data_IF_072444855618
#
_entry.id   IF_072444855618
#
_cell.length_a   1.000
_cell.length_b   1.000
_cell.length_c   1.000
_cell.angle_alpha   90.00
_cell.angle_beta   90.00
_cell.angle_gamma   90.00
#
_symmetry.space_group_name_H-M   'P 1'
#
loop_
_entity.id
_entity.type
_entity.pdbx_description
1 polymer ?
#
# COMPACT_ATOMS: atom_id res chain seq x y z
N UNK A 1 -9.03 8.37 -10.14
CA UNK A 1 -9.48 7.86 -9.95
C UNK A 1 -10.39 7.17 -9.08
N UNK A 2 -11.33 6.77 -8.03
CA UNK A 2 -11.38 6.84 -6.59
C UNK A 2 -10.97 4.49 -6.80
N UNK A 3 -10.84 4.58 -5.66
CA UNK A 3 -9.89 3.19 -5.42
C UNK A 3 -8.37 3.14 -5.83
N UNK A 4 -7.62 4.08 -6.13
CA UNK A 4 -6.03 4.28 -6.39
C UNK A 4 -5.43 3.82 -5.41
N UNK A 5 -5.65 4.57 -4.13
CA UNK A 5 -4.78 4.28 -2.78
C UNK A 5 -5.07 2.75 -2.27
N UNK A 6 -6.19 2.47 -2.50
CA UNK A 6 -6.26 0.89 -2.38
C UNK A 6 -5.55 -0.04 -3.38
N UNK A 7 -5.68 -0.02 -4.54
CA UNK A 7 -5.14 -1.00 -5.24
C UNK A 7 -3.49 -0.78 -5.18
N UNK A 8 -3.04 0.34 -4.77
CA UNK A 8 -1.35 0.64 -4.48
C UNK A 8 -0.60 -0.37 -3.40
N UNK A 9 -2.12 -0.38 -2.02
CA UNK A 9 -1.64 -0.87 -1.03
C UNK A 9 -2.01 -2.25 -1.36
N UNK A 10 -2.79 -2.49 -2.23
CA UNK A 10 -2.96 -3.93 -2.28
C UNK A 10 -1.58 -4.50 -3.13
N UNK A 11 -1.10 -3.90 -4.33
CA UNK A 11 -0.03 -4.23 -4.65
C UNK A 11 1.51 -4.56 -3.95
N UNK A 12 1.79 -3.31 -3.31
CA UNK A 12 2.54 -3.04 -1.85
C UNK A 12 2.35 -4.17 -1.43
N UNK A 13 1.28 -4.97 -0.76
CA UNK A 13 1.52 -6.13 -0.02
C UNK A 13 1.33 -7.42 -0.74
N UNK A 14 0.77 -7.31 -1.62
CA UNK A 14 1.11 -8.84 -2.52
C UNK A 14 2.57 -9.30 -3.20
N UNK A 15 3.16 -7.99 -3.61
CA UNK A 15 4.63 -8.24 -3.90
C UNK A 15 5.52 -8.07 -3.15
N UNK A 16 5.58 -7.87 -1.71
CA UNK A 16 5.94 -8.03 -0.76
C UNK A 16 6.06 -9.52 0.08
N UNK A 17 4.48 -10.08 0.03
CA UNK A 17 4.23 -10.65 0.72
C UNK A 17 4.21 -12.17 -0.11
N UNK A 18 4.62 -11.99 -2.00
CA UNK A 18 4.27 -13.71 -2.74
C UNK A 18 3.29 -14.70 -1.90
N UNK A 19 2.43 -14.36 -1.75
CA UNK A 19 1.45 -15.12 -0.90
C UNK A 19 1.45 -15.58 0.12
N UNK A 20 3.23 -15.34 1.40
CA UNK A 20 3.23 -15.85 2.46
C UNK A 20 2.19 -14.84 3.10
N UNK A 21 1.12 -15.70 4.40
CA UNK A 21 0.28 -14.49 4.98
C UNK A 21 0.93 -14.18 6.09
N UNK A 22 1.84 -14.53 6.52
CA UNK A 22 3.08 -13.83 7.76
C UNK A 22 3.08 -12.06 7.25
N UNK A 23 4.04 -12.77 5.75
CA UNK A 23 4.50 -11.26 5.53
C UNK A 23 3.72 -10.15 5.28
N UNK A 24 2.26 -11.00 4.83
CA UNK A 24 1.25 -9.70 4.23
C UNK A 24 0.57 -9.21 5.41
N UNK A 25 0.49 -10.03 6.73
CA UNK A 25 0.11 -9.08 7.78
C UNK A 25 1.38 -8.67 8.57
N UNK A 26 1.95 -8.31 8.27
CA UNK A 26 3.53 -7.85 8.93
C UNK A 26 3.48 -6.57 7.85
N UNK A 27 3.74 -6.37 6.55
CA UNK A 27 3.58 -5.71 5.76
C UNK A 27 2.64 -4.33 6.04
N UNK A 28 1.56 -5.00 6.14
CA UNK A 28 -0.14 -4.43 6.60
C UNK A 28 0.50 -3.34 7.99
N UNK A 29 0.85 -4.03 8.95
CA UNK A 29 1.00 -3.20 10.02
C UNK A 29 2.46 -2.83 9.84
N UNK A 30 3.23 -2.75 8.92
CA UNK A 30 4.35 -1.49 8.70
C UNK A 30 4.00 -0.47 8.10
N UNK A 31 2.57 -0.38 7.32
CA UNK A 31 2.27 0.20 6.54
C UNK A 31 1.37 1.10 7.54
N UNK A 32 0.51 0.79 8.60
CA UNK A 32 0.00 1.38 9.89
C UNK A 32 1.13 1.94 10.77
N UNK A 33 2.33 1.51 10.66
CA UNK A 33 3.34 2.14 11.62
C UNK A 33 4.00 3.17 11.22
N UNK A 34 3.91 3.44 9.44
CA UNK A 34 4.62 4.68 8.71
C UNK A 34 2.73 5.19 8.22
N UNK A 35 1.99 5.15 9.00
CA UNK A 35 1.05 6.90 9.41
C UNK A 35 0.13 6.30 8.47
N UNK A 36 0.08 4.83 7.45
CA UNK A 36 -0.96 4.44 6.20
C UNK A 36 -1.87 3.21 6.85
N UNK A 37 -3.09 3.59 7.55
CA UNK A 37 -3.30 2.69 7.64
C UNK A 37 -4.33 2.19 6.56
N UNK A 38 -4.26 0.41 6.20
CA UNK A 38 -4.58 0.07 5.24
C UNK A 38 -6.11 0.09 5.17
N UNK A 39 -6.73 -0.17 6.38
CA UNK A 39 -8.49 -0.37 6.59
C UNK A 39 -9.23 0.47 6.15
N UNK A 40 -8.36 1.91 5.99
CA UNK A 40 -9.35 3.38 5.94
C UNK A 40 -9.86 3.81 4.52
N UNK A 41 -8.71 2.42 3.34
CA UNK A 41 -9.11 2.31 1.83
C UNK A 41 -9.72 1.64 1.58
N UNK A 42 -10.40 1.82 0.92
CA UNK A 42 -11.98 0.78 0.17
C UNK A 42 -11.79 1.66 -1.71
N UNK A 43 -12.72 0.47 -2.28
CA UNK A 43 -12.76 0.52 -3.92
C UNK A 43 -13.46 2.31 -4.26
N UNK A 44 -14.01 3.48 -2.91
CA UNK A 44 -14.78 4.19 -3.20
C UNK A 44 -14.04 5.52 -2.67
N UNK A 45 -12.92 4.95 -2.07
CA UNK A 45 -12.08 6.18 -1.20
C UNK A 45 -11.51 7.33 -2.25
N UNK A 46 -11.88 8.49 -2.59
CA UNK A 46 -11.64 9.44 -3.15
C UNK A 46 -9.66 9.33 -3.11
N UNK A 47 -8.79 9.57 -4.22
CA UNK A 47 -7.80 9.78 -3.82
C UNK A 47 -6.97 11.05 -3.80
N UNK A 48 -6.19 11.30 -2.63
CA UNK A 48 -5.47 12.28 -2.48
C UNK A 48 -3.77 11.82 -2.88
N UNK A 49 -3.66 13.15 -3.53
CA UNK A 49 -2.47 12.67 -4.57
C UNK A 49 -0.98 12.92 -3.38
N UNK A 50 -1.70 13.22 -2.36
CA UNK A 50 -0.64 13.48 -1.11
C UNK A 50 -0.15 11.96 -0.60
N UNK A 51 -1.01 11.28 -0.53
CA UNK A 51 -1.32 9.82 0.25
C UNK A 51 -0.61 8.96 -1.06
N UNK A 52 -1.13 9.34 -2.31
CA UNK A 52 -0.57 7.92 -3.24
C UNK A 52 1.48 8.48 -3.33
N UNK A 53 1.76 10.25 -3.28
CA UNK A 53 2.97 10.16 -3.19
C UNK A 53 4.12 9.64 -2.10
N UNK A 54 3.08 9.23 -0.82
CA UNK A 54 3.82 8.77 0.41
C UNK A 54 3.48 7.26 -0.39
N UNK A 55 2.67 6.80 -0.55
CA UNK A 55 2.86 5.28 -0.83
C UNK A 55 3.58 4.77 -1.54
N UNK A 56 3.69 5.83 -3.37
CA UNK A 56 5.02 5.56 -3.79
C UNK A 56 6.15 5.73 -3.37
N UNK A 57 6.84 6.37 -1.97
CA UNK A 57 7.83 6.11 -1.08
C UNK A 57 7.69 5.02 -0.34
N UNK A 58 6.75 4.60 -0.09
CA UNK A 58 7.18 3.32 1.34
C UNK A 58 7.42 2.11 0.26
N UNK A 59 6.43 2.18 -0.99
CA UNK A 59 6.78 0.85 -1.73
C UNK A 59 8.44 0.80 -2.31
N UNK A 60 9.07 1.79 -2.72
CA UNK A 60 9.92 1.56 -3.04
C UNK A 60 11.14 1.37 -1.48
N UNK A 61 10.77 1.74 -0.28
CA UNK A 61 11.37 1.37 0.93
C UNK A 61 11.05 -0.62 1.54
N UNK A 62 9.60 -0.80 1.02
CA UNK A 62 9.30 -1.77 1.23
C UNK A 62 9.57 -2.86 0.35
N UNK A 63 9.64 -2.96 -0.98
CA UNK A 63 9.44 -3.77 -2.15
C UNK A 63 10.68 -3.21 -3.45
N UNK A 64 11.43 -1.97 -3.07
CA UNK A 64 12.97 -1.83 -4.13
C UNK A 64 12.16 -0.81 -5.12
N UNK A 65 10.74 -0.94 -5.13
CA UNK A 65 10.45 -0.24 -6.68
C UNK A 65 8.69 0.29 -6.71
N UNK A 66 8.05 1.12 -7.41
CA UNK A 66 7.29 1.79 -7.13
C UNK A 66 6.05 1.03 -8.04
N UNK A 67 4.64 0.88 -7.29
CA UNK A 67 3.80 0.15 -8.25
C UNK A 67 3.17 0.57 -9.25
N UNK A 68 3.39 -0.18 -10.17
CA UNK A 68 2.70 -0.27 -11.50
C UNK A 68 1.02 0.02 -11.63
N UNK A 69 0.84 0.88 -11.19
CA UNK A 69 -1.03 1.15 -11.08
C UNK A 69 -1.46 1.31 -12.86
#
# INVERSE_FOLDING_TARGET
MAGQIRKMIDLIVQERAKGNPLIERTTRTKLLLKGINPDRYNAESLDDPVIIARLKHLAVEITGRVPMI
#
